data_IF_856743189569
#
_entry.id   IF_856743189569
#
_cell.length_a   1.000
_cell.length_b   1.000
_cell.length_c   1.000
_cell.angle_alpha   90.00
_cell.angle_beta   90.00
_cell.angle_gamma   90.00
#
_symmetry.space_group_name_H-M   'P 1'
#
loop_
_entity.id
_entity.type
_entity.pdbx_description
1 polymer ?
#
# COMPACT_ATOMS: atom_id res chain seq x y z
N UNK A 1 -20.81 16.86 -23.02
CA UNK A 1 -19.64 15.85 -23.28
C UNK A 1 -20.24 15.61 -21.50
N UNK A 2 -21.01 14.22 -21.42
CA UNK A 2 -21.28 13.73 -20.24
C UNK A 2 -19.64 13.28 -19.18
N UNK A 3 -19.63 14.46 -18.53
CA UNK A 3 -17.99 14.25 -17.38
C UNK A 3 -18.27 13.11 -16.56
N UNK A 4 -17.74 11.99 -17.22
CA UNK A 4 -17.73 10.60 -16.27
C UNK A 4 -17.29 10.99 -14.95
N UNK A 5 -17.53 10.38 -13.60
CA UNK A 5 -16.91 11.11 -12.55
C UNK A 5 -15.32 10.22 -12.60
N UNK A 6 -15.33 8.86 -13.09
CA UNK A 6 -14.07 8.27 -12.68
C UNK A 6 -13.37 8.81 -13.74
N UNK A 7 -13.48 9.08 -14.92
CA UNK A 7 -12.11 9.78 -16.17
C UNK A 7 -12.20 10.59 -15.62
N UNK A 8 -13.01 11.52 -15.26
CA UNK A 8 -12.73 13.43 -13.65
C UNK A 8 -11.79 12.75 -13.31
N UNK A 9 -11.35 12.05 -12.20
CA UNK A 9 -10.49 11.42 -11.00
C UNK A 9 -9.47 10.65 -11.54
N UNK A 10 -9.28 10.41 -12.84
CA UNK A 10 -8.33 9.58 -13.08
C UNK A 10 -7.54 9.71 -13.94
N UNK A 11 -6.09 10.22 -13.72
CA UNK A 11 -5.34 10.52 -14.63
C UNK A 11 -4.73 9.60 -15.53
N UNK A 12 -5.30 8.37 -15.28
CA UNK A 12 -5.11 7.13 -16.07
C UNK A 12 -5.69 6.91 -17.12
N UNK A 13 -7.17 6.75 -16.92
CA UNK A 13 -8.50 6.83 -17.51
C UNK A 13 -8.62 7.40 -18.75
N UNK A 14 -8.21 8.86 -18.03
CA UNK A 14 -8.15 10.23 -18.73
C UNK A 14 -7.44 10.32 -20.05
N UNK A 15 -6.29 9.45 -19.98
CA UNK A 15 -5.23 9.72 -21.04
C UNK A 15 -5.60 8.44 -21.54
N UNK A 16 -6.16 7.43 -21.32
CA UNK A 16 -6.37 6.10 -21.83
C UNK A 16 -7.95 6.44 -23.21
N UNK A 17 -8.74 7.38 -22.54
CA UNK A 17 -10.06 7.28 -23.36
C UNK A 17 -9.17 8.37 -23.99
N UNK A 18 -8.57 9.50 -24.16
CA UNK A 18 -8.22 9.60 -25.48
C UNK A 18 -7.70 9.28 -26.51
N UNK A 19 -7.26 8.64 -26.68
CA UNK A 19 -6.51 7.30 -27.20
C UNK A 19 -7.16 6.31 -27.97
N UNK A 20 -8.25 6.01 -26.71
CA UNK A 20 -8.94 4.51 -27.26
C UNK A 20 -11.04 5.07 -27.16
N UNK A 21 -11.85 4.60 -27.57
CA UNK A 21 -13.56 4.21 -27.97
C UNK A 21 -14.05 3.75 -27.20
N UNK A 22 -13.15 2.55 -26.67
CA UNK A 22 -13.41 1.61 -25.36
C UNK A 22 -12.65 1.39 -24.53
N UNK A 23 -12.55 1.07 -23.37
CA UNK A 23 -12.37 0.92 -22.26
C UNK A 23 -12.69 -0.78 -21.87
N UNK A 24 -11.58 -1.67 -21.62
CA UNK A 24 -11.66 -2.97 -21.12
C UNK A 24 -10.83 -2.55 -19.82
N UNK A 25 -10.89 -2.25 -18.54
CA UNK A 25 -9.91 -2.27 -17.73
C UNK A 25 -9.74 -3.40 -17.27
N UNK A 26 -8.42 -4.04 -17.38
CA UNK A 26 -7.57 -4.92 -16.81
C UNK A 26 -7.11 -4.52 -15.56
N UNK A 27 -7.43 -4.75 -14.33
CA UNK A 27 -7.04 -3.92 -13.00
C UNK A 27 -5.81 -4.84 -13.28
N UNK A 28 -4.51 -4.27 -12.77
CA UNK A 28 -3.48 -5.19 -12.42
C UNK A 28 -3.53 -6.44 -11.58
N UNK A 29 -2.49 -7.30 -11.97
CA UNK A 29 -2.82 -8.83 -11.66
C UNK A 29 -2.95 -9.35 -10.54
N UNK A 30 -2.63 -8.54 -9.52
CA UNK A 30 -3.05 -8.62 -8.10
C UNK A 30 -3.96 -7.87 -7.55
N UNK A 31 -4.57 -6.91 -7.91
CA UNK A 31 -5.35 -5.78 -7.56
C UNK A 31 -7.28 -6.54 -7.39
N UNK A 32 -7.64 -6.92 -6.62
CA UNK A 32 -9.30 -7.39 -6.67
C UNK A 32 -10.06 -6.54 -6.92
N UNK A 33 -11.14 -6.97 -8.07
CA UNK A 33 -11.99 -6.08 -8.57
C UNK A 33 -12.81 -5.53 -7.85
N UNK A 34 -12.61 -6.19 -6.61
CA UNK A 34 -13.98 -5.64 -5.78
C UNK A 34 -12.99 -3.80 -5.22
N UNK A 35 -11.37 -3.97 -5.13
CA UNK A 35 -10.90 -3.02 -5.17
C UNK A 35 -10.96 -1.61 -5.69
N UNK A 36 -11.31 -2.18 -6.97
CA UNK A 36 -11.64 -1.29 -8.14
C UNK A 36 -13.17 -0.60 -7.80
N UNK A 37 -13.92 -1.75 -7.68
CA UNK A 37 -15.06 -0.92 -7.81
C UNK A 37 -15.34 0.08 -6.03
N UNK A 38 -14.49 -0.15 -5.68
CA UNK A 38 -14.33 0.77 -3.94
C UNK A 38 -14.35 2.08 -4.43
N UNK A 39 -13.04 2.21 -5.17
CA UNK A 39 -12.51 3.01 -5.71
C UNK A 39 -13.19 3.94 -6.90
N UNK A 40 -14.09 3.63 -7.53
CA UNK A 40 -14.98 3.69 -8.71
C UNK A 40 -16.00 4.15 -8.07
N UNK A 41 -16.92 3.33 -7.18
CA UNK A 41 -18.04 3.94 -6.31
C UNK A 41 -17.64 5.15 -5.05
N UNK A 42 -16.21 5.32 -5.01
CA UNK A 42 -15.84 6.74 -4.63
C UNK A 42 -15.72 7.83 -5.52
N UNK A 43 -15.04 7.65 -6.60
CA UNK A 43 -15.40 8.63 -7.60
C UNK A 43 -16.98 9.15 -7.74
N UNK A 44 -17.45 8.17 -7.24
CA UNK A 44 -19.32 8.60 -8.21
C UNK A 44 -20.13 9.52 -6.61
N UNK A 45 -19.24 9.60 -5.53
CA UNK A 45 -19.85 10.18 -4.39
C UNK A 45 -19.89 9.03 -3.22
N UNK A 46 -20.19 7.83 -3.58
CA UNK A 46 -20.23 6.57 -2.79
C UNK A 46 -19.56 6.70 -1.34
N UNK A 47 -20.07 6.51 -0.30
CA UNK A 47 -18.88 6.26 1.12
C UNK A 47 -18.36 5.11 0.94
N UNK A 48 -17.00 5.23 1.11
CA UNK A 48 -15.51 4.03 1.73
C UNK A 48 -15.39 4.10 2.79
N UNK A 49 -15.71 3.18 3.57
CA UNK A 49 -15.31 2.76 4.88
C UNK A 49 -13.44 2.21 4.66
N UNK A 50 -12.58 2.73 5.43
CA UNK A 50 -11.38 2.61 5.23
C UNK A 50 -11.36 1.26 6.72
N UNK A 51 -10.93 0.20 6.65
CA UNK A 51 -10.43 -0.83 7.56
C UNK A 51 -9.30 -1.10 7.49
N UNK A 52 -8.13 -1.82 8.26
CA UNK A 52 -7.19 -2.69 7.70
C UNK A 52 -6.53 -3.26 6.59
N UNK A 53 -7.66 -4.31 6.32
CA UNK A 53 -7.53 -4.85 5.02
C UNK A 53 -7.84 -4.32 3.77
N UNK A 54 -8.61 -2.99 3.60
CA UNK A 54 -8.66 -2.21 2.33
C UNK A 54 -7.87 -0.67 2.55
N UNK A 55 -6.83 -0.79 3.46
CA UNK A 55 -6.01 0.44 3.25
C UNK A 55 -4.95 0.21 2.02
N UNK A 56 -4.17 -0.42 2.38
CA UNK A 56 -3.19 -0.70 1.61
C UNK A 56 -3.87 -0.95 -0.36
N UNK A 57 -5.02 -2.10 -0.23
CA UNK A 57 -5.57 -2.03 -1.07
C UNK A 57 -6.06 -0.98 -2.28
N UNK A 58 -6.57 -0.24 -1.59
CA UNK A 58 -7.23 1.04 -1.70
C UNK A 58 -6.75 2.45 -2.63
N UNK A 59 -5.17 2.19 -1.56
CA UNK A 59 -4.11 3.20 -1.68
C UNK A 59 -2.90 2.91 -3.04
N UNK A 60 -3.25 1.66 -3.17
CA UNK A 60 -2.35 1.00 -4.77
C UNK A 60 -3.69 1.11 -5.81
N UNK A 61 -5.26 1.35 -5.66
CA UNK A 61 -5.73 1.41 -6.71
C UNK A 61 -5.86 2.97 -6.96
N UNK A 62 -5.84 3.89 -5.95
CA UNK A 62 -5.51 5.20 -6.08
C UNK A 62 -4.41 5.56 -7.08
N UNK A 63 -3.27 5.24 -6.87
CA UNK A 63 -2.09 5.18 -7.42
C UNK A 63 -1.85 4.72 -8.93
N UNK A 64 -2.72 3.79 -9.24
CA UNK A 64 -2.79 3.02 -10.36
C UNK A 64 -3.75 3.53 -11.22
N UNK A 65 -4.70 4.08 -10.94
CA UNK A 65 -5.37 5.19 -11.32
C UNK A 65 -5.50 6.39 -11.58
N UNK A 66 -3.73 6.85 -10.89
CA UNK A 66 -3.15 8.21 -11.07
C UNK A 66 -4.01 9.15 -10.44
N UNK A 67 -4.91 8.82 -9.55
CA UNK A 67 -5.59 9.98 -8.65
C UNK A 67 -4.57 10.53 -7.86
N UNK A 68 -4.87 11.84 -7.94
CA UNK A 68 -4.42 13.01 -7.30
C UNK A 68 -3.94 12.91 -6.28
N UNK A 69 -2.88 13.71 -5.21
CA UNK A 69 -3.02 13.85 -3.88
C UNK A 69 -3.79 13.99 -2.89
N UNK A 70 -4.69 15.31 -3.69
CA UNK A 70 -6.27 15.92 -3.00
C UNK A 70 -7.11 14.95 -3.55
N UNK A 71 -7.38 14.00 -4.13
CA UNK A 71 -7.99 12.55 -4.31
C UNK A 71 -8.42 13.12 -2.77
N UNK A 72 -9.81 12.48 -2.71
CA UNK A 72 -10.18 12.21 -1.21
C UNK A 72 -9.94 10.63 -1.01
N UNK A 73 -9.98 9.66 -2.24
CA UNK A 73 -9.35 8.20 -1.46
C UNK A 73 -8.15 8.32 -0.73
N UNK A 74 -7.39 9.31 -1.69
CA UNK A 74 -5.95 9.16 -0.62
C UNK A 74 -6.04 9.97 0.55
N UNK A 75 -6.06 10.85 0.46
CA UNK A 75 -6.75 11.93 1.95
C UNK A 75 -6.96 11.34 3.10
N UNK A 76 -7.97 10.33 2.46
CA UNK A 76 -9.19 9.41 3.57
C UNK A 76 -8.52 7.87 4.30
N UNK A 77 -7.56 7.48 3.09
CA UNK A 77 -6.37 6.54 3.62
C UNK A 77 -5.15 7.00 4.51
N UNK A 78 -4.35 8.01 4.06
CA UNK A 78 -3.77 8.82 4.94
C UNK A 78 -4.23 9.46 6.15
N UNK A 79 -5.77 9.58 6.65
CA UNK A 79 -6.49 10.04 7.83
C UNK A 79 -6.39 8.91 8.59
N UNK A 80 -7.12 7.68 7.62
CA UNK A 80 -7.06 6.69 8.65
C UNK A 80 -5.98 6.12 8.86
N UNK A 81 -4.73 5.85 8.24
CA UNK A 81 -3.32 5.76 8.90
C UNK A 81 -3.06 6.38 10.35
N UNK A 82 -2.86 7.64 9.91
CA UNK A 82 -2.68 8.76 11.18
C UNK A 82 -3.64 8.54 12.39
N UNK A 83 -4.99 8.44 12.19
CA UNK A 83 -5.71 7.84 13.49
C UNK A 83 -5.89 6.41 14.31
N UNK A 84 -5.90 5.75 13.17
CA UNK A 84 -5.84 4.11 13.53
C UNK A 84 -4.86 3.38 13.78
N UNK A 85 -4.13 3.23 12.66
CA UNK A 85 -2.91 2.72 12.37
C UNK A 85 -1.48 3.11 12.89
N UNK A 86 -1.57 4.38 13.20
CA UNK A 86 -0.51 5.29 14.16
C UNK A 86 -0.74 5.09 15.66
N UNK A 87 -2.19 4.41 16.28
CA UNK A 87 -2.50 4.17 17.69
C UNK A 87 -2.40 3.13 17.77
N UNK A 88 -2.75 2.31 17.25
CA UNK A 88 -2.37 0.98 17.52
C UNK A 88 -1.51 -0.05 16.54
N UNK A 89 -0.79 -0.87 17.61
CA UNK A 89 0.14 -1.65 16.96
C UNK A 89 0.05 -2.84 16.24
N UNK A 90 -1.57 -3.35 16.95
CA UNK A 90 -2.61 -4.85 16.37
C UNK A 90 -3.27 -4.21 15.11
N UNK A 91 -3.60 -2.98 14.98
CA UNK A 91 -3.81 -2.59 13.87
C UNK A 91 -2.84 -2.56 12.85
N UNK A 92 -1.52 -1.74 12.87
CA UNK A 92 -0.18 -1.75 12.34
C UNK A 92 0.08 -2.96 11.61
N UNK A 93 0.47 -4.09 12.32
CA UNK A 93 0.24 -5.45 12.06
C UNK A 93 -0.95 -6.15 11.21
N UNK A 94 -1.93 -5.93 11.48
CA UNK A 94 -3.28 -6.20 10.30
C UNK A 94 -3.21 -4.99 8.65
N UNK A 95 -2.43 -3.92 9.07
CA UNK A 95 -2.29 -3.41 7.75
C UNK A 95 -1.33 -4.02 6.67
N UNK A 96 0.00 -4.20 7.70
CA UNK A 96 1.54 -4.85 7.47
C UNK A 96 1.33 -6.20 6.16
N UNK A 97 0.34 -6.99 7.37
CA UNK A 97 0.29 -8.35 6.31
C UNK A 97 -0.90 -8.12 4.98
N UNK A 98 -1.73 -7.18 5.31
CA UNK A 98 -2.38 -6.28 3.90
C UNK A 98 -1.96 -6.31 2.69
N UNK A 99 -0.95 -5.48 3.05
CA UNK A 99 0.09 -5.05 2.02
C UNK A 99 0.89 -6.33 1.49
N UNK A 100 1.15 -7.49 1.33
CA UNK A 100 1.98 -8.67 1.18
C UNK A 100 0.90 -9.16 -0.01
N UNK A 101 0.05 -9.10 0.03
CA UNK A 101 -0.52 -9.45 -1.66
C UNK A 101 -0.47 -8.60 -2.57
N UNK A 102 -0.33 -7.32 -2.21
CA UNK A 102 0.12 -6.20 -3.43
C UNK A 102 1.90 -6.34 -3.99
N UNK A 103 2.64 -6.71 -2.52
CA UNK A 103 4.14 -5.97 -2.88
C UNK A 103 4.42 -6.65 -4.29
N UNK A 104 3.88 -8.17 -4.10
CA UNK A 104 4.39 -8.52 -6.05
C UNK A 104 4.13 -8.13 -6.78
N UNK A 105 2.95 -7.32 -7.02
CA UNK A 105 2.25 -6.45 -7.99
C UNK A 105 2.97 -5.54 -9.15
N UNK A 106 2.45 -4.96 -9.99
CA UNK A 106 3.19 -3.81 -11.60
C UNK A 106 3.59 -2.92 -9.86
N UNK A 107 5.11 -1.95 -10.60
CA UNK A 107 5.57 -1.29 -9.32
C UNK A 107 4.51 0.04 -9.51
N UNK A 108 3.67 0.65 -9.91
CA UNK A 108 3.22 1.48 -9.00
C UNK A 108 2.02 0.93 -8.01
N UNK A 109 1.36 -0.04 -7.62
CA UNK A 109 0.67 -0.62 -7.07
C UNK A 109 1.95 -1.29 -5.48
N UNK A 110 2.66 -1.57 -6.04
CA UNK A 110 3.55 -2.31 -5.20
C UNK A 110 4.74 -1.14 -4.43
N UNK A 111 4.65 0.05 -5.01
CA UNK A 111 4.92 1.24 -3.89
C UNK A 111 4.55 1.51 -3.61
N UNK A 112 3.21 1.93 -3.45
CA UNK A 112 2.06 1.98 -2.77
C UNK A 112 1.65 1.61 -1.57
N UNK A 113 1.84 -0.13 -2.08
CA UNK A 113 1.64 -1.33 -0.88
C UNK A 113 2.70 -0.78 -0.14
N UNK A 114 3.92 -1.25 -0.19
CA UNK A 114 5.51 -0.50 -0.17
C UNK A 114 5.46 0.47 0.84
N UNK A 115 5.30 1.80 0.52
CA UNK A 115 4.98 2.68 1.50
C UNK A 115 3.85 2.59 2.74
N UNK A 116 2.80 2.10 2.37
CA UNK A 116 2.10 1.83 3.69
C UNK A 116 2.92 0.81 4.53
N UNK A 117 3.42 -0.32 4.08
CA UNK A 117 4.03 -1.16 5.09
C UNK A 117 5.56 -0.23 5.62
N UNK A 118 5.75 0.38 4.93
CA UNK A 118 7.02 1.10 5.33
C UNK A 118 6.71 2.38 6.67
N UNK A 119 5.09 2.24 6.84
CA UNK A 119 5.22 3.42 7.89
C UNK A 119 4.23 2.17 8.78
N UNK A 120 3.61 1.20 8.84
CA UNK A 120 3.37 0.38 9.59
C UNK A 120 4.36 -0.25 10.70
N UNK A 121 5.81 -0.68 10.05
CA UNK A 121 7.03 -0.91 10.10
C UNK A 121 7.35 -0.33 11.13
N UNK A 122 7.04 1.65 10.82
CA UNK A 122 7.59 2.70 11.86
C UNK A 122 6.96 2.50 13.19
N UNK A 123 5.27 2.10 13.21
CA UNK A 123 4.76 2.27 14.56
C UNK A 123 5.05 1.04 14.93
N UNK A 124 5.40 -0.01 14.27
CA UNK A 124 5.35 -1.20 15.48
C UNK A 124 6.70 -1.58 15.90
N UNK A 125 7.79 -0.65 15.42
CA UNK A 125 9.25 -0.50 15.80
C UNK A 125 8.93 0.65 17.23
N UNK A 126 7.81 1.42 17.25
CA UNK A 126 8.12 2.43 18.11
C UNK A 126 7.48 2.02 19.13
N UNK A 127 6.48 1.26 19.37
CA UNK A 127 5.42 0.27 19.98
C UNK A 127 5.94 -0.34 21.06
N UNK A 128 7.56 -1.29 20.83
CA UNK A 128 7.53 -1.74 21.99
C UNK A 128 7.17 -2.66 22.26
N UNK A 129 6.02 -3.31 21.56
CA UNK A 129 5.50 -4.33 21.48
C UNK A 129 5.90 -5.78 21.05
N UNK A 130 7.31 -5.90 21.71
CA UNK A 130 8.00 -7.63 20.98
C UNK A 130 8.53 -7.11 19.04
N UNK A 131 8.71 -8.01 18.75
CA UNK A 131 9.14 -8.51 17.67
C UNK A 131 8.40 -9.43 16.76
N UNK A 132 6.86 -9.97 17.34
CA UNK A 132 6.27 -10.70 16.50
C UNK A 132 5.96 -10.57 14.98
N UNK A 133 5.90 -8.99 14.90
CA UNK A 133 5.66 -8.34 13.25
C UNK A 133 6.87 -8.76 12.55
N UNK A 134 8.00 -8.99 12.75
CA UNK A 134 8.96 -9.59 11.98
C UNK A 134 8.93 -10.94 11.34
N UNK A 135 7.86 -11.82 11.99
CA UNK A 135 7.77 -12.92 11.40
C UNK A 135 6.67 -12.76 10.03
N UNK A 136 6.00 -11.94 10.23
CA UNK A 136 5.29 -11.40 8.97
C UNK A 136 6.19 -11.14 7.79
N UNK A 137 7.08 -10.19 8.43
CA UNK A 137 7.96 -9.89 7.59
C UNK A 137 9.11 -11.05 6.53
N UNK A 138 9.11 -12.02 7.39
CA UNK A 138 10.53 -13.39 7.14
C UNK A 138 9.36 -13.80 6.48
N UNK A 139 8.44 -13.93 6.02
CA UNK A 139 7.09 -14.60 5.02
C UNK A 139 7.30 -13.96 3.82
N UNK A 140 7.76 -12.68 3.69
CA UNK A 140 7.79 -12.03 2.62
C UNK A 140 9.28 -12.62 1.57
N UNK A 141 9.17 -12.70 0.04
CA UNK A 141 9.97 -13.11 -0.79
C UNK A 141 10.84 -11.92 -0.58
N UNK A 142 12.32 -11.72 -1.29
CA UNK A 142 13.21 -10.92 -0.60
C UNK A 142 13.29 -9.85 -2.13
N UNK A 143 12.33 -10.10 -3.16
CA UNK A 143 11.57 -9.01 -3.98
C UNK A 143 11.12 -7.77 -3.45
N UNK A 144 9.92 -8.64 -2.63
CA UNK A 144 8.62 -7.91 -1.96
C UNK A 144 9.23 -6.75 -0.28
N UNK A 145 10.64 -7.68 0.18
CA UNK A 145 11.66 -6.89 1.04
C UNK A 145 11.93 -5.91 0.49
N UNK A 146 12.85 -5.88 -0.62
CA UNK A 146 13.46 -5.34 -1.42
C UNK A 146 12.24 -3.68 -1.88
N UNK A 147 11.34 -4.24 -1.96
CA UNK A 147 10.47 -3.16 -2.02
C UNK A 147 10.01 -2.02 -0.89
N UNK A 148 9.94 -3.03 0.13
CA UNK A 148 9.52 -2.34 1.70
C UNK A 148 11.13 -1.03 1.48
N UNK A 149 11.75 -2.04 1.76
CA UNK A 149 13.33 -1.54 1.75
C UNK A 149 13.66 -0.09 0.89
N UNK A 150 13.30 -0.28 0.36
CA UNK A 150 13.25 1.20 -0.68
C UNK A 150 12.44 1.87 -0.19
N UNK A 151 10.81 2.17 0.05
CA UNK A 151 10.05 3.11 0.59
C UNK A 151 10.39 3.46 1.74
N UNK A 152 11.18 2.64 2.76
CA UNK A 152 11.48 3.03 4.19
C UNK A 152 12.52 3.45 4.11
N UNK A 153 14.18 3.58 2.60
CA UNK A 153 15.10 4.57 2.37
C UNK A 153 14.47 5.69 1.96
N UNK A 154 13.57 6.13 1.16
CA UNK A 154 13.00 7.24 0.79
C UNK A 154 12.19 8.01 1.84
N UNK A 155 12.16 7.21 3.21
CA UNK A 155 11.36 8.08 4.14
C UNK A 155 12.28 8.45 4.64
N UNK A 156 13.09 7.52 5.17
CA UNK A 156 14.71 7.86 6.45
C UNK A 156 15.75 8.03 5.48
N UNK A 157 15.76 9.19 5.14
CA UNK A 157 17.04 9.44 4.20
C UNK A 157 18.16 9.55 5.23
N UNK A 158 18.25 9.67 6.50
CA UNK A 158 18.99 9.73 7.63
C UNK A 158 19.07 9.33 8.57
N UNK A 159 18.09 8.37 8.83
CA UNK A 159 18.24 7.20 9.87
C UNK A 159 18.00 5.76 9.33
N UNK A 160 18.76 5.36 9.64
CA UNK A 160 18.89 3.58 8.45
C UNK A 160 18.86 2.66 9.99
N UNK A 161 19.17 2.77 11.12
CA UNK A 161 18.63 1.69 11.56
C UNK A 161 17.91 0.89 11.51
N UNK A 162 16.61 1.36 11.51
CA UNK A 162 15.54 0.54 11.82
C UNK A 162 15.70 -0.28 10.33
N UNK A 163 16.17 -0.01 9.40
CA UNK A 163 15.95 -0.76 7.88
C UNK A 163 17.18 -1.81 8.15
N UNK A 164 18.39 -1.46 8.80
CA UNK A 164 19.38 -2.67 9.29
C UNK A 164 18.88 -3.07 10.18
N UNK A 165 17.86 -3.13 10.89
CA UNK A 165 17.26 -4.01 11.85
C UNK A 165 16.66 -5.24 11.35
N UNK A 166 15.53 -4.58 10.46
CA UNK A 166 14.33 -5.07 9.38
C UNK A 166 15.44 -6.39 8.65
N UNK A 167 16.05 -5.33 7.96
CA UNK A 167 17.22 -6.72 6.59
C UNK A 167 18.06 -7.27 7.86
N UNK A 168 18.63 -7.47 8.24
CA UNK A 168 19.90 -7.96 9.49
C UNK A 168 18.65 -9.24 9.54
N UNK A 169 17.74 -9.16 10.34
CA UNK A 169 16.76 -9.82 10.91
C UNK A 169 15.81 -11.02 9.78
N UNK A 170 15.74 -10.27 9.07
CA UNK A 170 15.53 -11.31 7.72
C UNK A 170 16.43 -11.97 7.44
N UNK A 171 17.44 -11.48 7.34
CA UNK A 171 18.54 -12.53 6.41
C UNK A 171 19.38 -13.39 7.56
N UNK A 172 19.06 -13.23 8.62
CA UNK A 172 18.78 -14.06 9.69
C UNK A 172 18.06 -15.08 9.72
N UNK A 173 16.97 -15.13 9.58
CA UNK A 173 15.81 -15.88 9.47
C UNK A 173 15.62 -16.85 7.94
N UNK A 174 15.20 -16.19 7.14
CA UNK A 174 15.73 -16.45 6.10
C UNK A 174 16.63 -17.26 5.02
N UNK A 175 17.90 -17.04 5.56
CA UNK A 175 18.94 -17.01 4.64
C UNK A 175 19.78 -18.21 5.35
N UNK A 176 19.73 -17.79 7.09
CA UNK A 176 20.52 -18.48 7.90
C UNK A 176 19.98 -19.08 9.01
N UNK A 177 19.06 -19.99 8.63
CA UNK A 177 18.32 -20.74 9.50
C UNK A 177 18.67 -21.36 10.61
N UNK A 178 19.93 -21.67 10.77
CA UNK A 178 20.20 -22.99 11.62
C UNK A 178 21.91 -22.52 12.10
N UNK A 179 21.57 -21.84 13.34
CA UNK A 179 22.28 -21.63 14.67
C UNK A 179 21.76 -22.22 16.05
#
# INVERSE_FOLDING_TARGET
>A
MTQHPLVTNSGYLKRYLTENSEVTVSPPSRMAAATFEQAARFCYGGDVTMTPSNLAPLRAAAEWLEMGPDSGLVRRAEGYFFREVAADAGIAAEVLRSCAGLLGGPDAEAAAAAGVAAGCIEVLAASGDGEEWLEDMAALSAEELWRIAGAMQARFADDHDLLYRVVDYYLHVSVFPYK
#
